data_IF_444140512681
#
_entry.id   IF_444140512681
#
_cell.length_a   1.000
_cell.length_b   1.000
_cell.length_c   1.000
_cell.angle_alpha   90.00
_cell.angle_beta   90.00
_cell.angle_gamma   90.00
#
_symmetry.space_group_name_H-M   'P 1'
#
loop_
_entity.id
_entity.type
_entity.pdbx_description
1 polymer ?
#
# COMPACT_ATOMS: atom_id res chain seq x y z
N UNK A 1 -1.11 -17.36 -1.10
CA UNK A 1 -1.22 -16.02 -0.70
C UNK A 1 -0.28 -15.34 -1.60
N UNK A 2 1.16 -15.89 -1.94
CA UNK A 2 2.02 -14.86 -2.93
C UNK A 2 1.20 -15.37 -4.66
N UNK A 3 0.82 -16.89 -4.84
CA UNK A 3 -0.22 -17.18 -5.99
C UNK A 3 -1.12 -16.07 -6.41
N UNK A 4 -1.76 -16.27 -5.23
CA UNK A 4 -2.87 -15.32 -5.22
C UNK A 4 -2.32 -13.79 -5.99
N UNK A 5 -1.82 -13.22 -5.11
CA UNK A 5 -1.33 -11.52 -5.43
C UNK A 5 -0.83 -11.43 -6.74
N UNK A 6 -0.30 -12.46 -7.00
CA UNK A 6 0.21 -12.84 -8.54
C UNK A 6 -0.35 -12.40 -9.70
N UNK A 7 -1.71 -13.53 -9.33
CA UNK A 7 -2.46 -13.89 -10.46
C UNK A 7 -3.45 -12.58 -10.60
N UNK A 8 -3.87 -12.47 -9.17
CA UNK A 8 -5.10 -11.46 -9.39
C UNK A 8 -5.02 -9.66 -8.86
N UNK A 9 -5.53 -9.21 -9.09
CA UNK A 9 -5.51 -7.61 -8.49
C UNK A 9 -6.67 -7.28 -7.55
N UNK A 10 -6.54 -7.72 -6.27
CA UNK A 10 -7.68 -7.23 -5.24
C UNK A 10 -7.35 -5.60 -5.16
N UNK A 11 -8.44 -5.01 -4.51
CA UNK A 11 -8.34 -4.04 -3.73
C UNK A 11 -7.87 -3.73 -2.15
N UNK A 12 -6.59 -3.61 -2.20
CA UNK A 12 -5.54 -4.07 -1.01
C UNK A 12 -4.79 -2.70 -1.22
N UNK A 13 -4.32 -1.84 -0.06
CA UNK A 13 -3.48 -1.25 0.23
C UNK A 13 -2.26 -2.09 1.14
N UNK A 14 -1.19 -1.84 0.81
CA UNK A 14 0.00 -1.96 1.53
C UNK A 14 0.63 -1.13 2.26
N UNK A 15 0.63 -0.98 3.66
CA UNK A 15 1.73 1.02 4.05
C UNK A 15 2.97 0.05 4.81
N UNK A 16 4.34 0.60 4.23
CA UNK A 16 5.68 -0.24 4.85
C UNK A 16 6.11 0.87 5.62
N UNK A 17 6.84 0.47 7.02
CA UNK A 17 8.11 1.80 7.10
C UNK A 17 9.03 1.08 6.11
N UNK A 18 9.89 1.83 5.78
CA UNK A 18 11.67 1.66 5.48
C UNK A 18 12.20 0.81 6.66
N UNK A 19 11.96 1.71 7.49
CA UNK A 19 13.51 0.84 8.97
C UNK A 19 12.52 -0.31 9.51
N UNK A 20 11.42 -0.72 9.70
CA UNK A 20 10.53 -1.66 10.38
C UNK A 20 10.61 -3.07 9.47
N UNK A 21 11.34 -3.48 10.75
CA UNK A 21 12.20 -5.26 9.99
C UNK A 21 11.07 -6.09 9.51
N UNK A 22 9.70 -6.01 9.59
CA UNK A 22 8.49 -6.27 9.46
C UNK A 22 8.13 -6.13 7.76
N UNK A 23 8.79 -4.80 7.15
CA UNK A 23 8.68 -4.66 5.85
C UNK A 23 9.51 -5.99 4.62
N UNK A 24 9.99 -6.49 5.76
CA UNK A 24 11.14 -7.44 4.51
C UNK A 24 10.24 -8.77 4.54
N UNK A 25 9.15 -8.99 5.23
CA UNK A 25 8.33 -9.90 5.02
C UNK A 25 7.21 -9.49 4.00
N UNK A 26 7.33 -8.44 3.99
CA UNK A 26 6.05 -8.05 2.98
C UNK A 26 6.15 -8.05 1.48
N UNK A 27 5.21 -7.21 0.09
CA UNK A 27 5.12 -7.30 -0.63
C UNK A 27 5.26 -6.14 -1.64
N UNK A 28 6.65 -5.52 -0.76
CA UNK A 28 7.20 -4.40 -1.85
C UNK A 28 8.03 -4.68 -2.85
N UNK A 29 7.61 -5.93 -3.61
CA UNK A 29 7.81 -6.56 -4.80
C UNK A 29 7.06 -6.38 -5.84
N UNK A 30 5.97 -6.00 -5.34
CA UNK A 30 4.23 -6.32 -6.55
C UNK A 30 4.38 -4.81 -7.17
N UNK A 31 4.62 -4.92 -8.10
CA UNK A 31 4.02 -3.85 -9.41
C UNK A 31 3.16 -4.29 -10.13
N UNK A 32 3.03 -2.72 -10.90
CA UNK A 32 2.07 -2.79 -12.50
C UNK A 32 0.49 -3.47 -11.96
N UNK A 33 -0.05 -3.21 -10.82
CA UNK A 33 -0.99 -3.59 -10.30
C UNK A 33 -1.81 -2.22 -10.57
N UNK A 34 -3.56 -2.34 -11.10
CA UNK A 34 -4.07 -1.34 -10.97
C UNK A 34 -4.66 -1.00 -9.30
N UNK A 35 -5.30 -2.21 -8.55
CA UNK A 35 -5.71 -2.30 -7.25
C UNK A 35 -4.66 -2.13 -6.53
N UNK A 36 -3.82 -3.28 -6.31
CA UNK A 36 -2.53 -3.33 -5.24
C UNK A 36 -1.95 -2.26 -5.35
N UNK A 37 -1.94 -1.47 -4.27
CA UNK A 37 -1.21 -0.24 -3.96
C UNK A 37 -0.02 -0.43 -3.00
N UNK A 38 1.08 -0.17 -2.96
CA UNK A 38 2.25 -0.91 -2.15
C UNK A 38 2.64 0.77 -1.96
N UNK A 39 3.12 1.48 -0.39
CA UNK A 39 3.25 2.04 -0.26
C UNK A 39 4.72 2.01 0.87
N UNK A 40 5.73 2.70 0.71
CA UNK A 40 7.15 2.75 1.48
C UNK A 40 7.49 3.97 2.39
N UNK A 41 7.78 4.05 3.31
CA UNK A 41 8.27 5.77 3.93
C UNK A 41 9.80 5.13 4.36
N UNK A 42 10.92 5.47 3.37
CA UNK A 42 11.95 5.68 3.32
C UNK A 42 11.80 6.55 5.10
N UNK A 43 12.71 5.55 6.21
CA UNK A 43 12.99 5.90 7.22
C UNK A 43 11.66 5.92 8.81
N UNK A 44 10.81 5.63 8.00
CA UNK A 44 9.39 4.94 8.88
C UNK A 44 9.56 3.74 9.54
N UNK A 45 8.52 3.72 10.95
CA UNK A 45 9.24 2.84 11.87
C UNK A 45 7.82 1.80 11.44
N UNK A 46 7.68 0.27 12.77
CA UNK A 46 6.22 0.19 12.79
C UNK A 46 4.78 1.07 12.63
N UNK A 47 5.02 2.22 13.30
CA UNK A 47 3.90 2.88 13.50
C UNK A 47 3.39 3.92 12.00
N UNK A 48 3.89 3.73 11.07
CA UNK A 48 3.47 4.02 9.72
C UNK A 48 2.49 3.57 9.33
N UNK A 49 1.64 4.93 8.76
CA UNK A 49 0.20 4.86 8.56
C UNK A 49 -0.23 5.94 7.72
N UNK A 50 -1.60 5.89 6.71
CA UNK A 50 -1.41 6.80 5.98
C UNK A 50 -0.88 8.42 6.42
N UNK A 51 -1.36 8.66 7.01
CA UNK A 51 -1.01 10.25 7.72
C UNK A 51 0.55 9.98 7.86
N UNK A 52 1.45 9.39 8.15
CA UNK A 52 3.04 9.58 8.20
C UNK A 52 3.79 10.69 6.69
N UNK A 53 2.89 10.16 5.78
CA UNK A 53 3.01 10.15 4.21
C UNK A 53 3.35 11.83 4.22
N UNK A 54 3.89 12.31 3.34
CA UNK A 54 3.31 13.58 2.54
C UNK A 54 1.41 13.91 1.88
N UNK A 55 1.32 15.25 2.11
CA UNK A 55 -0.43 15.18 1.40
C UNK A 55 -0.37 14.63 0.15
N UNK A 56 0.09 15.08 -0.80
CA UNK A 56 0.07 14.34 -1.61
C UNK A 56 -0.46 12.86 -1.73
N UNK A 57 0.50 12.02 -1.43
CA UNK A 57 0.61 10.81 -1.38
C UNK A 57 -0.36 10.40 -0.78
N UNK A 58 -1.17 11.15 0.78
CA UNK A 58 -2.07 10.60 1.49
C UNK A 58 -3.55 11.13 0.49
N UNK A 59 -3.28 11.43 -0.31
CA UNK A 59 -5.11 12.28 -1.09
C UNK A 59 -4.75 11.23 -2.34
N UNK A 60 -3.51 10.83 -2.60
CA UNK A 60 -3.61 9.73 -3.56
C UNK A 60 -4.20 8.14 -2.92
N UNK A 61 -3.95 8.07 -1.90
CA UNK A 61 -4.62 6.89 -1.12
C UNK A 61 -5.90 7.27 -0.86
N UNK A 62 -6.83 8.38 -0.46
CA UNK A 62 -7.86 8.28 -0.21
C UNK A 62 -8.27 8.36 -1.17
N UNK A 63 -8.00 9.04 -2.44
CA UNK A 63 -9.03 8.91 -3.91
C UNK A 63 -9.18 7.20 -4.35
N UNK A 64 -8.12 6.42 -3.79
CA UNK A 64 -8.29 5.53 -4.27
C UNK A 64 -9.22 4.52 -3.45
N UNK A 65 -9.72 5.38 -1.86
CA UNK A 65 -10.06 4.09 -1.34
C UNK A 65 -11.73 4.54 -1.91
N UNK A 66 -11.77 5.81 -1.98
CA UNK A 66 -13.18 6.08 -2.14
C UNK A 66 -13.51 5.67 -3.49
N UNK A 67 -12.46 5.40 -4.40
CA UNK A 67 -13.19 5.01 -5.42
C UNK A 67 -13.27 3.59 -5.37
N UNK A 68 -13.09 2.66 -4.57
CA UNK A 68 -13.51 1.49 -3.83
C UNK A 68 -15.11 1.40 -3.31
N UNK A 69 -15.10 2.33 -2.43
CA UNK A 69 -16.26 2.54 -1.59
C UNK A 69 -17.82 2.70 -2.47
N UNK A 70 -17.28 3.45 -3.62
CA UNK A 70 -18.22 4.03 -4.17
C UNK A 70 -17.94 3.40 -5.56
N UNK A 71 -17.67 1.67 -5.93
CA UNK A 71 -18.81 1.11 -6.66
C UNK A 71 -19.86 0.57 -6.87
N UNK A 72 -21.01 1.13 -7.49
CA UNK A 72 -21.97 0.28 -7.38
C UNK A 72 -21.68 -1.06 -7.73
#
# INVERSE_FOLDING_TARGET
MVKFLKENDPEMIYIYGGDDPWTASGVTWLKNKKNIKVYVLPGGSHTTRIGSFDTDTQEEIKTQINAWLNKE
#
